data_IF_664254010564
#
_entry.id   IF_664254010564
#
_cell.length_a   1.000
_cell.length_b   1.000
_cell.length_c   1.000
_cell.angle_alpha   90.00
_cell.angle_beta   90.00
_cell.angle_gamma   90.00
#
_symmetry.space_group_name_H-M   'P 1'
#
loop_
_entity.id
_entity.type
_entity.pdbx_description
1 polymer ?
#
# COMPACT_ATOMS: atom_id res chain seq x y z
N UNK A 1 -4.00 16.98 22.11
CA UNK A 1 -4.01 15.65 21.63
C UNK A 1 -2.74 14.36 21.40
N UNK A 2 -2.89 13.30 22.12
CA UNK A 2 -1.65 12.60 21.70
C UNK A 2 -1.71 11.92 20.27
N UNK A 3 -0.45 12.10 19.88
CA UNK A 3 -0.60 11.39 18.63
C UNK A 3 -0.08 9.78 18.48
N UNK A 4 -1.10 9.27 17.65
CA UNK A 4 -1.43 7.91 17.58
C UNK A 4 -0.11 7.55 17.24
N UNK A 5 0.39 6.61 18.08
CA UNK A 5 1.80 5.49 17.53
C UNK A 5 1.68 4.60 16.53
N UNK A 6 2.28 5.03 15.30
CA UNK A 6 1.98 4.69 14.15
C UNK A 6 2.77 2.74 14.19
N UNK A 7 3.27 2.92 14.80
CA UNK A 7 3.67 1.39 15.19
C UNK A 7 3.25 0.21 15.69
N UNK A 8 1.78 0.94 16.20
CA UNK A 8 1.20 -0.32 16.89
C UNK A 8 -0.38 -1.13 15.63
N UNK A 9 0.25 -0.15 14.39
CA UNK A 9 -0.46 -0.19 13.41
C UNK A 9 -0.40 -1.52 12.42
N UNK A 10 0.64 -2.29 13.02
CA UNK A 10 1.22 -3.63 12.03
C UNK A 10 1.66 -5.09 13.37
N UNK A 11 1.30 -5.96 12.70
CA UNK A 11 1.77 -7.12 13.56
C UNK A 11 3.50 -7.26 13.71
N UNK A 12 4.14 -6.89 12.41
CA UNK A 12 5.66 -6.73 12.43
C UNK A 12 6.19 -5.70 13.45
N UNK A 13 7.13 -6.85 14.36
CA UNK A 13 7.70 -6.06 15.45
C UNK A 13 8.87 -5.23 14.35
N UNK A 14 8.93 -3.89 15.30
CA UNK A 14 9.84 -2.77 14.93
C UNK A 14 9.89 -2.11 13.79
N UNK A 15 9.07 -1.32 13.10
CA UNK A 15 8.99 -0.37 11.77
C UNK A 15 9.07 1.15 13.17
N UNK A 16 10.18 1.24 13.60
CA UNK A 16 9.78 2.84 14.47
C UNK A 16 11.06 3.30 13.69
N UNK A 17 11.47 3.56 12.62
CA UNK A 17 12.52 4.72 12.04
C UNK A 17 11.94 5.36 11.31
N UNK A 18 11.98 6.61 10.68
CA UNK A 18 11.65 7.22 9.72
C UNK A 18 12.24 6.70 8.65
N UNK A 19 11.75 6.64 7.68
CA UNK A 19 12.35 5.85 6.69
C UNK A 19 13.03 7.05 6.09
N UNK A 20 14.49 6.52 6.00
CA UNK A 20 15.20 7.77 4.94
C UNK A 20 14.43 7.92 3.57
N UNK A 21 14.88 8.92 3.18
CA UNK A 21 14.00 9.53 2.20
C UNK A 21 13.40 8.31 1.45
N UNK A 22 11.95 8.00 1.29
CA UNK A 22 11.81 7.12 -0.04
C UNK A 22 12.48 7.50 -1.50
N UNK A 23 12.75 6.15 -1.72
CA UNK A 23 13.81 6.04 -2.75
C UNK A 23 12.98 6.25 -4.30
N UNK A 24 11.68 6.19 -4.34
CA UNK A 24 10.75 6.52 -5.35
C UNK A 24 10.23 7.58 -5.38
N UNK A 25 10.27 8.14 -6.85
CA UNK A 25 9.46 9.47 -7.11
C UNK A 25 8.28 9.49 -6.21
N UNK A 26 8.13 10.51 -5.38
CA UNK A 26 6.83 10.78 -4.67
C UNK A 26 5.59 11.01 -5.46
N UNK A 27 4.25 10.91 -4.67
CA UNK A 27 2.96 10.99 -4.90
C UNK A 27 2.65 12.10 -4.56
N UNK A 28 3.43 13.04 -4.05
CA UNK A 28 3.33 14.21 -3.16
C UNK A 28 2.25 14.38 -2.16
N UNK A 29 2.24 13.28 -1.45
CA UNK A 29 1.12 12.78 -0.57
C UNK A 29 2.30 11.90 0.65
N UNK A 30 2.81 12.46 1.31
CA UNK A 30 3.52 11.86 2.38
C UNK A 30 3.31 10.41 3.30
N UNK A 31 1.98 10.70 3.71
CA UNK A 31 1.11 9.39 4.12
C UNK A 31 1.38 8.22 3.07
N UNK A 32 1.20 8.46 1.52
CA UNK A 32 1.37 7.72 0.61
C UNK A 32 2.69 6.95 0.60
N UNK A 33 3.43 7.51 0.23
CA UNK A 33 4.75 7.52 -0.04
C UNK A 33 5.57 6.53 1.83
N UNK A 34 5.03 7.16 2.88
CA UNK A 34 5.56 6.60 3.75
C UNK A 34 4.90 4.90 4.11
N UNK A 35 3.53 4.95 3.72
CA UNK A 35 3.08 3.33 3.63
C UNK A 35 3.64 2.77 2.19
N UNK A 36 4.03 2.81 1.61
CA UNK A 36 4.15 2.46 0.23
C UNK A 36 5.61 2.26 1.03
N UNK A 37 6.75 3.03 1.13
CA UNK A 37 7.91 2.47 1.76
C UNK A 37 7.99 1.33 2.90
N UNK A 38 6.47 1.66 3.46
CA UNK A 38 6.50 0.51 4.59
C UNK A 38 5.92 -0.81 3.95
N UNK A 39 5.40 -0.75 3.22
CA UNK A 39 4.85 -1.92 2.15
C UNK A 39 5.92 -2.62 1.54
N UNK A 40 6.53 -1.55 1.02
CA UNK A 40 7.58 -2.79 0.20
C UNK A 40 8.48 -3.40 0.84
N UNK A 41 9.02 -2.50 2.13
CA UNK A 41 9.95 -2.91 3.21
C UNK A 41 9.24 -4.41 3.95
N UNK A 42 8.14 -4.77 3.94
CA UNK A 42 7.35 -5.73 4.84
C UNK A 42 7.48 -7.01 3.47
N UNK A 43 7.46 -6.40 2.09
CA UNK A 43 7.14 -7.29 1.22
C UNK A 43 8.62 -8.23 1.01
N UNK A 44 9.70 -7.24 1.41
CA UNK A 44 11.11 -7.40 0.93
C UNK A 44 11.39 -8.17 2.13
N UNK A 45 10.73 -8.21 3.52
CA UNK A 45 11.78 -8.73 4.28
C UNK A 45 10.65 -9.72 4.83
N UNK A 46 9.60 -10.06 4.25
CA UNK A 46 8.68 -10.52 4.99
C UNK A 46 7.48 -11.49 4.24
N UNK A 47 7.51 -11.12 2.86
CA UNK A 47 6.87 -11.75 1.76
C UNK A 47 4.98 -10.74 1.81
N UNK A 48 4.54 -10.82 0.89
CA UNK A 48 2.88 -10.28 1.09
C UNK A 48 2.75 -10.47 1.92
N UNK A 49 1.71 -9.96 2.82
CA UNK A 49 0.60 -10.18 3.87
C UNK A 49 -0.39 -10.95 3.42
N UNK A 50 -0.99 -11.81 4.29
CA UNK A 50 -2.46 -12.48 4.30
C UNK A 50 -3.23 -11.86 3.67
N UNK A 51 -3.51 -10.59 4.53
CA UNK A 51 -4.59 -9.84 4.35
C UNK A 51 -3.97 -8.34 4.52
N UNK A 52 -4.98 -7.30 3.06
CA UNK A 52 -4.64 -5.92 3.27
C UNK A 52 -6.21 -4.82 3.76
N UNK A 53 -5.65 -4.02 4.53
CA UNK A 53 -7.07 -3.22 4.85
C UNK A 53 -6.40 -2.18 4.13
N UNK A 54 -7.64 -1.45 3.14
CA UNK A 54 -7.56 -0.59 2.31
C UNK A 54 -8.72 0.87 2.91
N UNK A 55 -8.60 1.73 2.81
CA UNK A 55 -9.97 2.33 3.02
C UNK A 55 -9.63 4.16 3.64
N UNK A 56 -10.34 4.78 3.55
CA UNK A 56 -9.96 6.44 4.50
C UNK A 56 -9.47 6.67 5.72
N UNK A 57 -9.74 7.25 6.60
CA UNK A 57 -9.42 7.40 7.68
C UNK A 57 -10.50 6.29 8.63
N UNK A 58 -11.40 6.06 7.90
CA UNK A 58 -12.23 4.74 8.86
C UNK A 58 -11.25 3.07 8.81
N UNK A 59 -10.54 3.18 8.17
CA UNK A 59 -10.15 1.82 7.59
C UNK A 59 -8.83 2.05 9.10
N UNK A 60 -8.36 3.22 9.08
CA UNK A 60 -6.78 3.74 9.91
C UNK A 60 -7.41 3.35 11.71
N UNK A 61 -8.97 4.06 11.37
CA UNK A 61 -9.13 4.18 12.94
C UNK A 61 -10.07 3.18 13.97
N UNK A 62 -11.30 2.90 12.48
CA UNK A 62 -12.40 1.76 12.43
C UNK A 62 -11.89 -0.30 12.40
N UNK A 63 -10.33 -0.80 12.26
CA UNK A 63 -9.81 -2.00 11.92
C UNK A 63 -8.59 -1.88 12.60
N UNK A 64 -8.40 -2.36 13.81
CA UNK A 64 -7.35 -3.01 14.67
C UNK A 64 -7.13 -4.06 13.93
N UNK A 65 -5.49 -4.00 13.22
CA UNK A 65 -5.35 -5.50 12.84
C UNK A 65 -5.09 -6.29 13.89
N UNK A 66 -4.56 -5.75 15.24
CA UNK A 66 -3.82 -7.09 16.05
C UNK A 66 -4.85 -7.74 16.69
N UNK A 67 -6.38 -6.88 16.57
CA UNK A 67 -7.55 -6.75 17.13
C UNK A 67 -8.29 -8.48 16.43
N UNK A 68 -7.95 -7.89 15.51
CA UNK A 68 -8.87 -8.59 14.25
C UNK A 68 -7.92 -9.75 14.17
N UNK A 69 -6.56 -10.16 14.37
CA UNK A 69 -5.79 -11.11 14.32
C UNK A 69 -6.20 -11.91 15.46
N UNK A 70 -6.21 -11.52 16.89
CA UNK A 70 -6.65 -11.90 17.83
C UNK A 70 -7.95 -12.79 17.70
N UNK A 71 -8.91 -12.34 17.21
CA UNK A 71 -10.49 -12.70 17.08
C UNK A 71 -10.31 -13.59 16.35
N UNK A 72 -9.53 -13.33 15.13
CA UNK A 72 -9.53 -14.63 14.35
C UNK A 72 -9.26 -15.65 15.02
N UNK A 73 -7.97 -15.94 15.51
CA UNK A 73 -7.06 -16.82 16.27
C UNK A 73 -8.60 -17.44 17.06
N UNK A 74 -8.95 -16.96 18.02
CA UNK A 74 -9.82 -17.63 18.78
C UNK A 74 -11.19 -18.08 17.94
N UNK A 75 -11.36 -17.68 16.75
CA UNK A 75 -12.14 -19.02 16.33
C UNK A 75 -11.48 -20.22 15.52
N UNK A 76 -10.31 -20.14 15.88
CA UNK A 76 -9.29 -21.03 14.79
C UNK A 76 -9.45 -20.79 13.60
N UNK A 77 -8.83 -19.51 13.14
CA UNK A 77 -8.24 -19.35 12.08
C UNK A 77 -6.33 -19.61 12.50
N UNK A 78 -5.39 -19.47 11.76
CA UNK A 78 -3.94 -19.72 11.96
C UNK A 78 -4.12 -18.05 12.18
N UNK A 79 -2.53 -17.77 12.61
CA UNK A 79 -2.14 -16.34 12.62
C UNK A 79 -1.75 -15.69 11.67
N UNK A 80 -2.69 -14.98 11.02
CA UNK A 80 -2.50 -14.28 9.77
C UNK A 80 -2.22 -12.63 9.94
N UNK A 81 -1.08 -12.48 8.56
CA UNK A 81 -0.78 -11.26 9.07
C UNK A 81 -1.07 -10.32 8.31
N UNK A 82 -1.43 -9.32 8.69
CA UNK A 82 -2.59 -8.25 8.26
C UNK A 82 -2.04 -7.14 8.31
N UNK A 83 -1.61 -6.49 7.16
CA UNK A 83 -1.22 -5.22 7.16
C UNK A 83 -2.18 -3.68 6.64
N UNK A 84 -2.25 -2.79 7.32
CA UNK A 84 -3.36 -1.78 7.38
C UNK A 84 -2.50 -0.73 6.78
N UNK A 85 -3.05 -0.26 5.07
CA UNK A 85 -2.40 1.01 4.45
C UNK A 85 -3.57 1.82 4.03
N UNK A 86 -4.69 1.98 5.25
CA UNK A 86 -5.44 2.98 5.58
C UNK A 86 -4.84 4.68 4.94
N UNK A 87 -5.43 5.32 4.16
CA UNK A 87 -5.15 6.90 4.27
C UNK A 87 -5.88 7.77 4.64
N UNK A 88 -5.64 8.77 5.25
CA UNK A 88 -6.61 10.23 5.30
C UNK A 88 -6.77 10.77 4.43
N UNK A 89 -8.35 11.24 4.15
CA UNK A 89 -8.83 11.79 2.90
C UNK A 89 -8.93 10.80 1.14
N UNK A 90 -8.15 9.16 1.33
CA UNK A 90 -8.15 8.53 0.47
C UNK A 90 -10.07 8.15 -0.04
N UNK A 91 -10.20 8.75 -1.54
CA UNK A 91 -11.19 7.96 -1.62
C UNK A 91 -10.88 6.60 -2.51
N UNK A 92 -11.88 5.91 -3.48
CA UNK A 92 -12.07 4.80 -3.84
C UNK A 92 -11.01 4.77 -4.95
N UNK A 93 -10.83 6.39 -5.93
CA UNK A 93 -9.93 6.60 -6.74
C UNK A 93 -8.40 6.03 -6.40
N UNK A 94 -8.03 7.28 -5.24
CA UNK A 94 -6.64 6.82 -4.44
C UNK A 94 -6.62 4.85 -4.42
N UNK A 95 -7.15 4.22 -4.12
CA UNK A 95 -7.21 2.89 -4.18
C UNK A 95 -7.43 2.02 -5.18
N UNK A 96 -8.19 2.84 -5.89
CA UNK A 96 -7.98 2.08 -7.61
C UNK A 96 -6.51 2.22 -7.90
N UNK A 97 -5.96 3.31 -8.05
CA UNK A 97 -4.60 3.86 -8.22
C UNK A 97 -3.62 2.66 -7.80
N UNK A 98 -4.06 2.70 -6.38
CA UNK A 98 -3.18 1.88 -5.74
C UNK A 98 -2.97 0.40 -6.21
N UNK A 99 -4.19 -0.21 -5.61
CA UNK A 99 -4.30 -1.45 -6.22
C UNK A 99 -4.13 -1.62 -7.73
N UNK A 100 -4.06 -1.16 -8.67
CA UNK A 100 -4.38 -1.60 -10.09
C UNK A 100 -2.96 -1.14 -10.96
N UNK A 101 -2.11 -0.42 -10.08
CA UNK A 101 -1.06 0.52 -11.38
C UNK A 101 -0.11 0.97 -10.04
N UNK A 102 -0.09 0.64 -8.79
CA UNK A 102 1.20 1.28 -8.50
C UNK A 102 1.72 -0.34 -7.44
N UNK A 103 1.09 -0.93 -7.05
CA UNK A 103 0.95 -2.41 -6.50
C UNK A 103 1.34 -3.60 -7.47
N UNK A 104 2.11 -4.13 -7.90
CA UNK A 104 2.15 -5.42 -8.93
C UNK A 104 1.19 -6.48 -8.45
N UNK A 105 0.51 -7.19 -9.31
CA UNK A 105 -0.75 -7.73 -8.55
C UNK A 105 -0.13 -9.25 -8.25
N UNK A 106 1.08 -9.66 -8.75
CA UNK A 106 1.90 -10.57 -7.53
C UNK A 106 2.43 -10.11 -6.06
N UNK A 107 2.41 -9.00 -5.59
CA UNK A 107 2.37 -8.16 -4.80
C UNK A 107 1.12 -8.00 -4.07
N UNK A 108 -0.04 -8.28 -4.49
CA UNK A 108 -1.15 -8.36 -3.79
C UNK A 108 -1.64 -9.60 -2.60
N UNK A 109 -1.80 -8.90 -1.51
CA UNK A 109 -2.57 -10.35 -0.83
C UNK A 109 -3.94 -10.95 -1.62
N UNK A 110 -4.13 -12.55 -0.83
CA UNK A 110 -5.13 -12.86 -1.45
C UNK A 110 -6.79 -12.43 -1.16
N UNK A 111 -6.57 -11.47 -0.24
CA UNK A 111 -7.90 -10.96 0.61
C UNK A 111 -7.37 -9.47 0.49
N UNK A 112 -8.38 -8.73 0.29
CA UNK A 112 -8.27 -7.28 0.41
C UNK A 112 -9.72 -6.76 1.65
N UNK A 113 -9.46 -6.43 2.59
CA UNK A 113 -10.85 -5.52 3.30
C UNK A 113 -10.76 -3.77 3.04
N UNK A 114 -11.60 -3.31 2.30
CA UNK A 114 -12.06 -2.53 1.94
C UNK A 114 -12.72 -1.80 3.10
N UNK A 115 -12.37 -0.92 4.06
CA UNK A 115 -12.57 -0.23 4.98
C UNK A 115 -12.97 0.66 5.02
N UNK A 116 -14.33 1.36 4.27
CA UNK A 116 -14.63 2.85 3.92
C UNK A 116 -15.73 3.01 4.05
N UNK A 117 -16.43 4.29 3.93
CA UNK A 117 -17.81 4.68 4.12
C UNK A 117 -18.38 4.76 2.57
N UNK A 118 -19.80 4.90 2.44
CA UNK A 118 -20.30 5.13 1.08
C UNK A 118 -20.02 6.77 0.42
N UNK A 119 -19.51 7.51 1.27
CA UNK A 119 -18.85 8.89 1.07
C UNK A 119 -17.26 8.68 0.15
N UNK A 120 -16.70 7.74 0.60
CA UNK A 120 -15.61 7.52 -0.11
C UNK A 120 -16.08 7.27 -1.75
N UNK A 121 -16.92 6.19 -1.94
CA UNK A 121 -17.58 5.82 -3.35
C UNK A 121 -18.14 7.30 -4.25
N UNK A 122 -19.10 7.95 -2.94
CA UNK A 122 -20.15 8.80 -3.75
C UNK A 122 -19.94 10.07 -3.08
N UNK A 123 -18.51 10.45 -3.30
CA UNK A 123 -18.64 12.19 -2.03
C UNK A 123 -18.86 13.51 -2.96
N UNK A 124 -19.34 13.37 -4.60
CA UNK A 124 -20.55 14.42 -5.14
C UNK A 124 -18.98 15.73 -4.59
N UNK A 125 -18.19 15.53 -4.74
CA UNK A 125 -16.93 17.00 -4.16
C UNK A 125 -15.45 16.13 -4.96
N UNK A 126 -15.10 17.12 -5.43
CA UNK A 126 -13.43 16.72 -5.96
C UNK A 126 -12.79 15.60 -4.85
N UNK A 127 -11.74 14.72 -5.19
CA UNK A 127 -10.83 14.02 -4.49
C UNK A 127 -9.64 14.87 -4.42
N UNK A 128 -9.38 16.15 -3.29
CA UNK A 128 -8.24 16.45 -3.03
C UNK A 128 -7.31 15.58 -2.90
N UNK A 129 -7.28 14.68 -2.80
CA UNK A 129 -5.83 13.63 -2.29
C UNK A 129 -5.50 12.86 -3.71
N UNK A 130 -6.83 12.64 -4.40
CA UNK A 130 -6.20 11.91 -5.67
C UNK A 130 -5.33 13.10 -6.86
N UNK A 131 -6.72 14.00 -6.60
CA UNK A 131 -5.72 15.97 -7.67
C UNK A 131 -4.42 15.59 -7.33
N UNK A 132 -3.82 15.87 -6.08
CA UNK A 132 -2.57 15.82 -5.64
C UNK A 132 -1.81 14.91 -6.10
N UNK A 133 -2.01 13.92 -6.02
CA UNK A 133 -1.30 12.56 -6.54
C UNK A 133 -1.02 12.21 -8.05
N UNK A 134 -1.97 12.59 -8.63
CA UNK A 134 -2.31 12.43 -9.96
C UNK A 134 -1.48 14.17 -10.60
N UNK A 135 -1.17 15.04 -10.24
CA UNK A 135 -0.35 16.00 -10.62
C UNK A 135 1.13 15.82 -10.25
N UNK A 136 1.68 14.76 -9.25
CA UNK A 136 3.03 14.85 -9.13
C UNK A 136 3.76 13.98 -10.04
N UNK A 137 5.27 14.40 -9.29
CA UNK A 137 6.27 13.16 -10.38
C UNK A 137 6.05 11.96 -10.57
N UNK A 138 5.65 11.66 -9.43
CA UNK A 138 5.06 10.14 -8.78
C UNK A 138 4.57 9.49 -10.08
N UNK A 139 3.40 10.33 -10.23
CA UNK A 139 1.88 9.62 -11.25
C UNK A 139 2.59 9.84 -12.36
N UNK A 140 3.26 10.76 -12.76
CA UNK A 140 3.69 11.11 -14.05
C UNK A 140 4.62 10.12 -14.68
N UNK A 141 5.65 9.00 -14.01
CA UNK A 141 6.31 7.88 -14.01
C UNK A 141 5.94 7.25 -14.00
N UNK A 142 4.63 6.97 -13.53
CA UNK A 142 3.96 5.95 -13.39
C UNK A 142 2.67 5.72 -14.44
N UNK A 143 2.70 7.13 -14.94
CA UNK A 143 2.17 6.89 -16.20
C UNK A 143 2.42 6.68 -17.47
N UNK A 144 4.23 6.73 -17.16
CA UNK A 144 5.32 7.06 -18.42
C UNK A 144 6.09 5.69 -18.11
N UNK A 145 4.92 4.42 -18.11
CA UNK A 145 5.44 3.13 -17.29
C UNK A 145 7.25 2.67 -17.15
N UNK A 146 7.58 4.76 -16.18
CA UNK A 146 9.03 4.53 -15.84
C UNK A 146 9.16 4.43 -14.20
N UNK A 147 8.10 4.11 -13.23
CA UNK A 147 8.18 4.20 -11.81
C UNK A 147 8.94 3.07 -11.38
N UNK A 148 9.46 3.30 -10.87
CA UNK A 148 10.69 1.95 -9.81
C UNK A 148 9.58 0.97 -9.87
N UNK A 149 9.94 -0.32 -10.02
CA UNK A 149 9.84 -1.48 -9.62
C UNK A 149 10.05 -1.35 -7.97
N UNK A 150 9.25 -1.39 -6.99
CA UNK A 150 9.60 -1.20 -6.24
C UNK A 150 10.02 -2.51 -5.07
N UNK A 151 9.73 -3.78 -5.68
CA UNK A 151 9.60 -5.33 -4.73
C UNK A 151 10.57 -5.88 -5.39
N UNK A 152 11.93 -5.37 -6.08
CA UNK A 152 12.67 -6.19 -6.89
C UNK A 152 14.32 -5.82 -5.78
N UNK A 153 14.63 -6.98 -5.87
CA UNK A 153 15.65 -6.62 -4.46
C UNK A 153 17.43 -6.37 -4.75
N UNK A 154 17.60 -6.33 -6.21
CA UNK A 154 18.42 -5.53 -6.58
C UNK A 154 18.54 -4.98 -7.90
N UNK A 155 19.51 -3.83 -8.11
CA UNK A 155 19.36 -3.02 -9.27
C UNK A 155 19.88 -3.50 -10.57
N UNK A 156 20.45 -5.18 -10.53
CA UNK A 156 20.37 -6.43 -11.11
C UNK A 156 19.55 -6.66 -12.41
N UNK A 157 17.93 -6.87 -11.36
CA UNK A 157 17.09 -7.83 -11.75
C UNK A 157 15.94 -6.40 -12.40
N UNK A 158 16.49 -4.94 -12.09
CA UNK A 158 15.68 -3.96 -12.50
C UNK A 158 15.62 -4.29 -14.16
N UNK A 159 17.07 -4.03 -14.19
CA UNK A 159 17.91 -3.96 -15.88
C UNK A 159 17.44 -5.21 -16.68
N UNK A 160 17.25 -6.49 -15.85
CA UNK A 160 16.55 -7.70 -16.89
C UNK A 160 15.31 -7.30 -17.04
N UNK A 161 14.34 -6.79 -16.81
CA UNK A 161 12.47 -6.75 -16.81
C UNK A 161 12.53 -6.14 -18.12
N UNK A 162 12.97 -5.88 -19.22
CA UNK A 162 12.56 -5.84 -20.31
C UNK A 162 12.40 -6.98 -21.36
N UNK A 163 13.47 -7.49 -21.42
CA UNK A 163 13.72 -8.25 -22.43
C UNK A 163 12.43 -9.93 -22.46
N UNK A 164 12.06 -10.54 -21.42
CA UNK A 164 11.76 -11.53 -21.57
C UNK A 164 10.55 -11.70 -22.19
N UNK A 165 9.79 -10.47 -22.37
CA UNK A 165 8.18 -10.59 -23.58
C UNK A 165 8.20 -10.92 -24.78
N UNK A 166 9.58 -11.15 -25.39
CA UNK A 166 9.35 -11.31 -26.70
C UNK A 166 10.15 -12.33 -27.27
N UNK A 167 10.02 -13.66 -26.08
CA UNK A 167 10.77 -14.91 -26.93
C UNK A 167 9.43 -16.04 -26.02
N UNK A 168 8.43 -16.30 -27.14
CA UNK A 168 7.61 -17.28 -27.08
C UNK A 168 5.97 -17.30 -28.00
N UNK A 169 7.08 -17.16 -29.60
CA UNK A 169 6.66 -17.72 -30.77
C UNK A 169 7.56 -18.71 -31.61
N UNK A 170 7.76 -19.86 -31.63
CA UNK A 170 8.12 -20.48 -32.24
C UNK A 170 7.14 -21.74 -32.30
#
# INVERSE_FOLDING_TARGET
MPEANLAQLTTAPKAIAPPEKSEHPSFDSPMLDEKLALYQKRVLESGVPDILIVGSSRALRGLDPLALQAFLMEQGYPRLDIFNFGLNGATVQVFDLLLRQIIPAEQLPQLIIWADGSRAFNSGRKDITYDIIANSAGFQKLQDGTFPNLFVQTKEEAIAAPEKMMILST
#
